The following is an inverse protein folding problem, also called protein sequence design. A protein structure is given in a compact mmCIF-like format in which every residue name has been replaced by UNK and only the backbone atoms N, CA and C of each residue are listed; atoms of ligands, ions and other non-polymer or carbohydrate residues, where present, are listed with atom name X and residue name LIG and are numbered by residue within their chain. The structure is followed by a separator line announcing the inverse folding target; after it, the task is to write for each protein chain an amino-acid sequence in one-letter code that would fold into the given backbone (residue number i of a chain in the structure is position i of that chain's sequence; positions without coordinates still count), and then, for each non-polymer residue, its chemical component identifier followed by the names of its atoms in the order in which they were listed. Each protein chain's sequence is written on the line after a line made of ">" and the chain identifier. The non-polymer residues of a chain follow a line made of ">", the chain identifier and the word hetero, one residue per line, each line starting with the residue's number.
data_IF_645667181877
#
_entry.id   IF_645667181877
#
_cell.length_a   1.000
_cell.length_b   1.000
_cell.length_c   1.000
_cell.angle_alpha   90.00
_cell.angle_beta   90.00
_cell.angle_gamma   90.00
#
_symmetry.space_group_name_H-M   'P 1'
#
loop_
_entity.id
_entity.type
_entity.pdbx_description
1 polymer ?
#
# COMPACT_ATOMS: atom_id res chain seq x y z
N UNK A 1 -23.85 -9.76 17.83
CA UNK A 1 -24.90 -9.65 18.16
C UNK A 1 -25.92 -9.12 18.42
N UNK A 2 -26.69 -8.35 17.87
CA UNK A 2 -27.63 -6.97 18.68
C UNK A 2 -29.08 -7.79 18.52
N UNK A 3 -29.37 -7.75 19.56
CA UNK A 3 -30.86 -8.35 19.63
C UNK A 3 -31.77 -7.38 20.10
N UNK A 4 -33.12 -7.18 19.14
CA UNK A 4 -34.67 -6.44 20.25
C UNK A 4 -35.53 -7.74 20.13
N UNK A 5 -35.66 -6.82 21.81
CA UNK A 5 -36.78 -7.60 22.66
C UNK A 5 -38.36 -7.40 22.02
N UNK A 6 -39.05 -8.98 22.12
CA UNK A 6 -39.25 -10.00 22.04
C UNK A 6 -38.34 -10.71 21.31
N UNK A 7 -37.40 -11.57 21.25
CA UNK A 7 -36.46 -12.33 20.28
C UNK A 7 -37.14 -13.74 20.83
N UNK A 8 -37.68 -14.51 19.90
CA UNK A 8 -38.19 -15.87 19.91
C UNK A 8 -37.01 -17.03 19.79
N UNK A 9 -36.66 -18.16 21.06
CA UNK A 9 -35.82 -18.95 20.79
C UNK A 9 -35.20 -19.39 19.61
N UNK A 10 -36.00 -19.48 18.73
CA UNK A 10 -35.98 -20.08 17.00
C UNK A 10 -35.38 -19.78 16.06
N UNK A 11 -35.73 -18.14 16.68
CA UNK A 11 -35.07 -17.12 15.44
C UNK A 11 -33.77 -16.58 16.22
N UNK A 12 -33.57 -16.97 17.59
CA UNK A 12 -32.17 -16.56 18.14
C UNK A 12 -31.19 -17.66 17.51
N UNK A 13 -31.43 -19.02 17.68
CA UNK A 13 -30.80 -20.43 17.26
C UNK A 13 -30.64 -20.06 15.47
N UNK A 14 -31.50 -19.30 14.99
CA UNK A 14 -31.29 -19.41 13.49
C UNK A 14 -30.33 -18.03 13.06
N UNK A 15 -30.68 -17.42 13.80
CA UNK A 15 -29.38 -15.88 13.76
C UNK A 15 -27.85 -16.60 14.11
N UNK A 16 -27.74 -17.36 15.30
CA UNK A 16 -26.51 -17.99 15.89
C UNK A 16 -25.85 -18.96 15.01
N UNK A 17 -26.84 -19.68 13.98
CA UNK A 17 -26.13 -20.73 12.91
C UNK A 17 -26.11 -20.21 11.91
N UNK A 18 -27.01 -19.18 11.47
CA UNK A 18 -26.34 -18.49 10.21
C UNK A 18 -25.45 -17.48 10.18
N UNK A 19 -24.64 -17.19 11.48
CA UNK A 19 -23.54 -16.11 11.94
C UNK A 19 -23.81 -14.94 11.39
N UNK A 20 -25.42 -14.51 11.53
CA UNK A 20 -26.25 -13.00 11.66
C UNK A 20 -25.07 -12.23 12.85
N UNK A 21 -24.42 -11.58 12.64
CA UNK A 21 -23.10 -10.78 13.42
C UNK A 21 -23.34 -9.35 12.78
N UNK A 22 -23.62 -8.57 13.45
CA UNK A 22 -23.30 -7.39 13.25
C UNK A 22 -21.66 -6.96 12.91
N UNK A 23 -21.99 -6.60 11.63
CA UNK A 23 -20.37 -6.58 10.91
C UNK A 23 -20.05 -5.37 11.02
N UNK A 24 -19.07 -4.92 11.41
CA UNK A 24 -18.64 -3.87 11.10
C UNK A 24 -17.58 -3.38 10.12
N UNK A 25 -16.63 -2.40 9.51
CA UNK A 25 -16.01 -2.52 8.49
C UNK A 25 -14.87 -1.05 8.55
N UNK A 26 -13.62 -1.63 8.03
CA UNK A 26 -12.46 -0.06 8.15
C UNK A 26 -12.14 -0.38 6.20
N UNK A 27 -12.03 0.70 5.83
CA UNK A 27 -11.73 1.11 4.85
C UNK A 27 -10.17 1.42 4.84
N UNK A 28 -8.87 0.69 4.25
CA UNK A 28 -7.88 0.96 3.57
C UNK A 28 -7.35 1.73 2.59
N UNK A 29 -7.17 2.96 2.96
CA UNK A 29 -7.23 3.55 1.39
C UNK A 29 -5.93 3.96 0.54
N UNK A 30 -6.24 3.70 -1.05
CA UNK A 30 -4.60 3.24 -1.58
C UNK A 30 -4.14 4.71 -1.30
N UNK A 31 -2.62 4.86 -1.66
CA UNK A 31 -1.52 5.64 -1.55
C UNK A 31 -1.39 6.40 0.00
N UNK A 32 -2.23 5.72 0.84
CA UNK A 32 -1.76 6.17 2.48
C UNK A 32 -0.08 5.31 2.85
N UNK A 33 0.34 5.90 3.31
CA UNK A 33 1.62 5.57 4.48
C UNK A 33 1.01 4.13 5.36
N UNK A 34 1.81 3.21 5.90
CA UNK A 34 1.43 2.07 6.90
C UNK A 34 1.60 2.93 8.14
N UNK A 35 2.37 3.93 8.37
CA UNK A 35 1.97 4.51 9.45
C UNK A 35 0.46 5.13 9.63
N UNK A 36 -0.15 5.51 8.75
CA UNK A 36 -1.23 6.45 8.60
C UNK A 36 -2.58 5.58 8.79
N UNK A 37 -2.29 4.33 8.47
CA UNK A 37 -2.81 3.03 8.17
C UNK A 37 -2.99 2.90 9.53
N UNK A 38 -1.51 2.40 10.27
CA UNK A 38 -1.48 2.16 11.58
C UNK A 38 -2.33 2.73 13.06
N UNK A 39 -2.12 4.37 13.01
CA UNK A 39 -3.07 4.83 13.49
C UNK A 39 -4.48 5.17 13.25
N UNK A 40 -4.95 4.28 11.70
CA UNK A 40 -6.43 4.32 11.77
C UNK A 40 -7.04 3.14 12.65
N UNK A 41 -5.96 2.29 12.20
CA UNK A 41 -6.40 0.82 12.94
C UNK A 41 -6.94 0.68 14.66
N UNK A 42 -5.58 1.89 14.97
CA UNK A 42 -5.30 2.08 16.86
C UNK A 42 -6.56 2.65 17.41
N UNK A 43 -7.32 3.88 16.32
CA UNK A 43 -8.11 4.65 16.73
C UNK A 43 -9.63 4.03 16.10
N UNK A 44 -9.76 2.60 16.24
CA UNK A 44 -10.76 2.12 15.65
C UNK A 44 -11.34 1.69 16.65
N UNK A 45 -12.64 2.19 17.31
CA UNK A 45 -12.80 1.64 18.98
C UNK A 45 -13.65 0.35 18.82
N UNK A 46 -14.12 -0.20 17.56
CA UNK A 46 -14.51 -1.62 17.69
C UNK A 46 -13.39 -2.51 17.31
N UNK A 47 -12.51 -2.84 17.13
CA UNK A 47 -11.09 -3.57 17.33
C UNK A 47 -10.49 -3.47 18.69
N UNK A 48 -10.39 -4.57 18.91
CA UNK A 48 -9.04 -4.77 20.40
C UNK A 48 -7.57 -4.49 19.54
N UNK A 49 -7.68 -3.56 20.13
CA UNK A 49 -5.97 -3.00 19.98
C UNK A 49 -5.14 -3.56 20.65
N UNK A 50 -4.08 -4.35 19.98
CA UNK A 50 -2.75 -5.35 20.58
C UNK A 50 -1.51 -4.79 19.42
N UNK A 51 -1.52 -4.33 18.92
CA UNK A 51 -0.40 -3.96 18.11
C UNK A 51 -0.58 -2.20 17.88
N UNK A 52 -0.88 -1.26 18.77
CA UNK A 52 -1.00 0.13 19.05
C UNK A 52 0.30 0.46 19.80
N UNK A 53 1.00 1.42 18.97
CA UNK A 53 2.30 1.90 19.79
C UNK A 53 3.10 1.12 19.71
N UNK A 54 3.59 -0.02 18.92
CA UNK A 54 4.44 -1.09 19.32
C UNK A 54 5.67 -0.75 18.19
N UNK A 55 6.68 -0.75 18.55
CA UNK A 55 7.94 -0.48 17.42
C UNK A 55 7.47 -1.24 15.91
N UNK A 56 7.82 -0.90 14.61
CA UNK A 56 7.39 -1.23 13.47
C UNK A 56 7.85 -2.76 13.87
N UNK A 57 9.04 -3.20 13.72
CA UNK A 57 10.08 -4.36 13.72
C UNK A 57 9.16 -5.54 14.04
N UNK A 58 8.55 -4.81 15.87
CA UNK A 58 7.71 -5.96 16.45
C UNK A 58 6.36 -6.19 15.56
N UNK A 59 5.70 -5.40 15.48
CA UNK A 59 4.82 -5.32 14.46
C UNK A 59 5.17 -6.57 13.40
N UNK A 60 6.00 -6.28 12.53
CA UNK A 60 6.40 -7.00 11.65
C UNK A 60 6.55 -8.82 11.57
N UNK A 61 7.59 -8.70 13.21
CA UNK A 61 7.81 -9.90 13.74
C UNK A 61 6.31 -10.63 13.79
N UNK A 62 5.13 -9.88 14.83
CA UNK A 62 4.49 -10.46 15.01
C UNK A 62 2.89 -10.85 13.96
N UNK A 63 3.37 -9.83 12.65
CA UNK A 63 2.54 -10.57 11.60
C UNK A 63 3.29 -11.37 10.04
N UNK A 64 4.49 -12.03 10.74
CA UNK A 64 5.22 -12.95 9.92
C UNK A 64 5.96 -12.18 8.91
N UNK A 65 5.64 -10.52 8.88
CA UNK A 65 6.18 -10.13 7.40
C UNK A 65 7.60 -9.88 7.54
N UNK A 66 8.42 -10.27 6.43
CA UNK A 66 9.26 -10.82 6.11
C UNK A 66 10.41 -9.15 5.20
N UNK A 67 9.27 -8.45 4.83
CA UNK A 67 10.13 -7.28 4.06
C UNK A 67 10.73 -6.69 5.10
N UNK A 68 11.50 -5.39 4.76
CA UNK A 68 12.78 -4.49 5.76
C UNK A 68 11.28 -3.60 6.54
N UNK A 69 10.61 -3.43 6.13
CA UNK A 69 9.83 -2.39 6.38
C UNK A 69 8.25 -2.90 6.20
N UNK A 70 7.17 -2.41 7.26
CA UNK A 70 5.91 -2.08 6.86
C UNK A 70 5.41 -1.14 6.16
N UNK A 71 5.71 -0.53 5.57
CA UNK A 71 5.58 0.40 4.28
C UNK A 71 5.20 -0.72 2.80
N UNK A 72 3.87 -0.22 2.07
CA UNK A 72 3.87 -1.18 1.34
C UNK A 72 3.10 -2.09 1.16
N UNK A 73 2.96 -2.72 3.19
CA UNK A 73 2.92 -4.21 2.96
C UNK A 73 1.43 -4.49 3.27
N UNK A 74 0.36 -3.74 3.23
CA UNK A 74 -0.83 -3.84 3.23
C UNK A 74 -1.83 -3.78 2.37
N UNK A 75 -2.78 -4.57 1.77
CA UNK A 75 -3.66 -4.82 0.35
C UNK A 75 -5.16 -3.22 1.39
N UNK A 76 -4.76 -2.52 -0.07
CA UNK A 76 -5.93 -0.83 0.24
C UNK A 76 -6.89 -2.01 0.31
N UNK A 77 -7.84 -2.24 0.82
CA UNK A 77 -9.66 -2.58 0.66
C UNK A 77 -10.59 -2.36 1.86
N UNK A 78 -11.69 -2.47 1.67
CA UNK A 78 -12.42 -2.31 2.60
C UNK A 78 -12.96 -3.61 3.54
N UNK A 79 -12.25 -4.08 4.67
CA UNK A 79 -12.48 -5.18 5.78
C UNK A 79 -13.30 -5.17 6.29
N UNK A 80 -14.36 -6.04 6.57
CA UNK A 80 -15.35 -6.39 7.31
C UNK A 80 -14.64 -7.26 8.48
N UNK A 81 -15.08 -7.28 9.57
CA UNK A 81 -14.84 -7.69 10.46
C UNK A 81 -16.07 -7.89 12.15
N UNK A 82 -16.00 -8.52 13.21
CA UNK A 82 -16.73 -8.51 13.75
C UNK A 82 -16.18 -7.72 15.06
N UNK A 83 -17.01 -6.58 15.83
CA UNK A 83 -16.95 -6.31 16.56
C UNK A 83 -16.11 -6.88 18.23
N UNK A 84 -14.95 -6.47 18.69
CA UNK A 84 -14.17 -6.87 19.74
C UNK A 84 -13.21 -7.78 18.75
N UNK A 85 -13.00 -7.97 17.56
CA UNK A 85 -11.64 -8.85 16.75
C UNK A 85 -10.24 -8.14 17.06
N UNK A 86 -9.76 -8.38 16.85
CA UNK A 86 -7.89 -7.93 16.98
C UNK A 86 -7.84 -7.15 15.96
N UNK A 87 -7.38 -6.33 16.00
CA UNK A 87 -6.20 -5.48 14.78
C UNK A 87 -4.78 -6.66 14.16
N UNK A 88 -4.66 -7.33 14.89
CA UNK A 88 -3.55 -8.60 14.08
C UNK A 88 -4.08 -8.90 13.29
N UNK A 89 -5.43 -10.01 13.54
CA UNK A 89 -6.02 -10.62 12.49
C UNK A 89 -6.66 -9.82 11.40
N UNK A 90 -6.89 -8.87 11.64
CA UNK A 90 -7.28 -7.91 10.29
C UNK A 90 -6.25 -7.19 9.51
N UNK A 91 -5.12 -6.53 10.55
CA UNK A 91 -3.53 -6.61 9.54
C UNK A 91 -2.90 -7.82 8.78
N UNK A 92 -3.00 -9.15 9.49
CA UNK A 92 -2.48 -10.19 8.73
C UNK A 92 -3.08 -10.59 7.63
N UNK A 93 -4.62 -10.59 7.62
CA UNK A 93 -5.60 -10.65 6.31
C UNK A 93 -4.78 -9.71 5.20
N UNK A 94 -5.06 -8.18 5.13
CA UNK A 94 -4.76 -7.42 4.82
C UNK A 94 -3.16 -7.47 3.88
N UNK A 95 -2.54 -8.08 4.85
CA UNK A 95 -0.89 -8.90 4.25
C UNK A 95 -0.86 -9.31 3.44
N UNK A 96 -1.86 -10.84 3.54
CA UNK A 96 -2.15 -11.75 3.13
C UNK A 96 -2.85 -11.86 1.68
N UNK A 97 -3.74 -10.51 1.94
CA UNK A 97 -4.30 -10.19 0.49
C UNK A 97 -3.33 -9.44 -0.48
N UNK A 98 -2.42 -8.82 -0.19
CA UNK A 98 -1.53 -8.17 -0.71
C UNK A 98 -0.75 -9.12 -1.54
N UNK A 99 0.17 -9.81 -0.39
CA UNK A 99 0.97 -10.72 -0.65
C UNK A 99 0.62 -12.03 -2.23
N UNK A 100 -1.03 -12.52 -1.83
CA UNK A 100 -1.18 -13.41 -3.04
C UNK A 100 -1.63 -12.21 -4.49
N UNK A 101 -2.08 -11.30 -4.06
CA UNK A 101 -2.28 -10.10 -5.13
C UNK A 101 -1.36 -9.96 -6.18
N UNK A 102 0.17 -9.21 -5.25
CA UNK A 102 1.33 -9.08 -5.63
C UNK A 102 1.90 -10.48 -6.32
N UNK A 103 2.17 -11.87 -6.05
CA UNK A 103 2.76 -12.95 -6.57
C UNK A 103 1.90 -13.19 -7.89
N UNK A 104 0.18 -12.96 -7.77
CA UNK A 104 -0.11 -13.33 -8.69
C UNK A 104 -0.18 -12.46 -9.94
N UNK A 105 0.17 -11.20 -9.71
CA UNK A 105 0.52 -10.13 -10.97
C UNK A 105 2.14 -10.47 -11.22
N UNK A 106 3.23 -10.63 -10.29
CA UNK A 106 4.30 -11.10 -10.87
C UNK A 106 4.38 -11.97 -11.77
N UNK A 107 3.78 -13.22 -11.82
CA UNK A 107 3.88 -14.02 -12.39
C UNK A 107 2.97 -13.86 -13.62
N UNK A 108 2.01 -12.96 -14.03
CA UNK A 108 2.19 -12.27 -15.54
C UNK A 108 2.81 -11.17 -16.02
N UNK A 109 4.01 -10.94 -15.21
CA UNK A 109 4.61 -9.85 -15.68
C UNK A 109 5.32 -10.06 -17.28
N UNK A 110 5.50 -8.35 -17.80
CA UNK A 110 5.78 -8.39 -19.03
C UNK A 110 7.17 -8.82 -19.08
N UNK A 111 7.51 -9.51 -20.23
CA UNK A 111 9.00 -10.05 -20.40
C UNK A 111 9.79 -8.48 -20.20
N UNK A 112 11.15 -8.84 -19.71
CA UNK A 112 12.78 -8.00 -20.07
C UNK A 112 11.67 -7.07 -18.91
N UNK A 113 11.00 -6.63 -17.65
CA UNK A 113 11.22 -5.69 -16.81
C UNK A 113 12.69 -5.60 -16.67
N UNK A 114 13.29 -4.40 -16.10
CA UNK A 114 13.96 -4.05 -14.81
C UNK A 114 14.06 -4.37 -13.58
N UNK A 115 13.38 -5.23 -13.33
CA UNK A 115 13.05 -5.22 -11.63
C UNK A 115 13.64 -7.14 -11.50
N UNK A 116 13.84 -7.20 -10.36
CA UNK A 116 14.88 -8.51 -10.03
C UNK A 116 13.31 -9.42 -8.94
N UNK A 117 12.45 -8.77 -8.44
CA UNK A 117 11.54 -9.31 -7.16
C UNK A 117 10.31 -8.74 -7.36
N UNK A 118 9.23 -9.67 -6.52
CA UNK A 118 7.90 -8.85 -6.61
C UNK A 118 8.14 -7.33 -5.65
N UNK A 119 9.08 -7.55 -5.25
CA UNK A 119 9.16 -6.87 -3.76
C UNK A 119 9.34 -5.64 -4.64
N UNK A 120 10.48 -5.63 -5.52
CA UNK A 120 10.68 -4.33 -6.62
C UNK A 120 9.49 -3.84 -7.04
N UNK A 121 8.53 -4.63 -7.83
CA UNK A 121 7.28 -4.56 -8.48
C UNK A 121 6.39 -3.52 -7.03
N UNK A 122 6.40 -3.94 -5.99
CA UNK A 122 5.89 -3.49 -5.27
C UNK A 122 6.60 -1.91 -4.92
N UNK A 123 7.67 -1.68 -4.72
CA UNK A 123 8.20 -0.84 -4.73
C UNK A 123 7.94 0.42 -5.95
N UNK A 124 7.88 0.24 -6.84
CA UNK A 124 7.49 0.69 -8.33
C UNK A 124 5.66 0.90 -8.40
N UNK A 125 5.06 -0.09 -7.69
CA UNK A 125 3.86 0.03 -7.46
C UNK A 125 3.76 1.41 -6.99
N UNK A 126 4.09 1.52 -5.75
CA UNK A 126 3.49 2.47 -4.94
C UNK A 126 4.13 3.69 -5.35
N UNK A 127 5.12 3.99 -6.31
CA UNK A 127 5.30 5.14 -6.89
C UNK A 127 4.48 5.48 -7.55
N UNK A 128 3.91 4.54 -8.37
CA UNK A 128 2.84 4.74 -9.83
C UNK A 128 1.79 5.19 -9.12
N UNK A 129 1.21 4.88 -7.29
CA UNK A 129 0.21 5.09 -6.77
C UNK A 129 0.19 6.85 -6.40
N UNK A 130 1.43 7.00 -5.92
CA UNK A 130 1.48 8.83 -5.87
C UNK A 130 1.76 9.52 -6.66
N UNK A 131 2.06 8.89 -8.00
CA UNK A 131 2.26 10.15 -8.77
C UNK A 131 1.08 10.49 -9.76
N UNK A 132 -0.29 9.63 -9.65
CA UNK A 132 -1.78 9.93 -10.41
C UNK A 132 -2.65 9.27 -9.59
N UNK A 133 -4.08 9.92 -9.82
CA UNK A 133 -5.29 9.44 -9.14
C UNK A 133 -5.94 8.86 -10.35
N UNK A 134 -5.28 9.13 -11.27
CA UNK A 134 -6.66 8.34 -12.83
C UNK A 134 -5.85 7.31 -12.82
N UNK A 135 -6.34 6.09 -13.20
CA UNK A 135 -6.50 4.66 -13.34
C UNK A 135 -5.63 4.37 -14.84
N UNK A 136 -6.41 5.33 -15.47
CA UNK A 136 -5.36 5.22 -17.45
C UNK A 136 -4.70 5.61 -17.32
N UNK A 137 -3.82 6.52 -16.38
CA UNK A 137 -2.71 7.24 -16.95
C UNK A 137 -1.29 6.03 -16.30
N UNK A 138 -1.85 5.35 -15.07
CA UNK A 138 -0.80 4.33 -14.48
C UNK A 138 0.13 3.49 -15.20
N UNK A 139 -0.74 2.75 -16.55
CA UNK A 139 0.32 1.99 -17.34
C UNK A 139 1.51 2.78 -18.02
N UNK A 140 1.21 4.13 -18.59
CA UNK A 140 1.76 5.26 -19.07
C UNK A 140 3.08 5.03 -18.34
N UNK A 141 2.52 6.14 -16.85
CA UNK A 141 3.55 6.58 -15.96
C UNK A 141 4.61 5.28 -15.52
N UNK A 142 4.12 4.24 -15.60
CA UNK A 142 4.92 3.21 -15.05
C UNK A 142 6.06 2.92 -16.22
N UNK A 143 5.78 3.01 -17.26
CA UNK A 143 6.28 2.88 -18.70
C UNK A 143 7.93 3.58 -18.79
N UNK A 144 7.17 5.02 -18.32
CA UNK A 144 8.51 5.91 -17.94
C UNK A 144 9.19 5.51 -16.66
N UNK A 145 9.00 5.33 -15.93
CA UNK A 145 9.71 4.74 -14.70
C UNK A 145 10.56 3.04 -15.29
N UNK A 146 9.88 2.62 -15.68
CA UNK A 146 10.40 1.36 -16.00
C UNK A 146 11.62 1.72 -17.67
N UNK A 147 11.44 2.70 -18.43
CA UNK A 147 12.45 2.79 -19.26
C UNK A 147 13.52 3.48 -18.49
N UNK A 148 13.20 4.72 -17.42
CA UNK A 148 14.19 4.85 -17.17
C UNK A 148 15.59 4.30 -16.02
N UNK A 149 14.73 3.33 -15.77
CA UNK A 149 15.63 2.19 -14.97
C UNK A 149 16.11 1.54 -16.28
N UNK A 150 15.70 0.67 -17.08
CA UNK A 150 16.59 0.30 -18.30
C UNK A 150 17.76 1.09 -18.56
N UNK A 151 17.88 2.54 -18.74
CA UNK A 151 18.27 3.04 -18.99
C UNK A 151 19.83 4.06 -17.57
N UNK A 152 19.69 2.49 -16.41
CA UNK A 152 20.57 3.44 -15.74
C UNK A 152 19.85 5.07 -15.46
N UNK A 153 18.81 5.59 -15.78
CA UNK A 153 18.60 7.08 -14.54
C UNK A 153 17.92 6.76 -14.15
N UNK A 154 18.09 8.34 -13.46
CA UNK A 154 17.20 8.79 -12.33
C UNK A 154 15.96 8.74 -12.20
N UNK A 155 14.69 8.24 -11.31
CA UNK A 155 13.67 8.42 -11.22
C UNK A 155 13.21 9.95 -11.41
N UNK A 156 13.28 10.52 -10.63
CA UNK A 156 12.92 12.17 -10.12
C UNK A 156 11.76 12.42 -10.15
N UNK A 157 11.17 11.86 -8.93
CA UNK A 157 9.42 11.50 -8.77
C UNK A 157 9.34 12.50 -7.52
N UNK A 158 8.70 13.29 -7.23
CA UNK A 158 8.33 14.33 -6.30
C UNK A 158 8.09 13.29 -5.07
N UNK A 159 6.93 12.42 -5.45
CA UNK A 159 6.51 11.71 -4.17
C UNK A 159 7.76 10.97 -2.72
N UNK A 160 8.77 10.62 -3.49
CA UNK A 160 9.86 9.76 -3.27
C UNK A 160 10.72 10.72 -2.04
N UNK A 161 10.75 11.77 -2.69
CA UNK A 161 10.93 12.89 -1.59
C UNK A 161 10.46 13.27 -0.40
N UNK A 162 9.53 13.44 -1.09
CA UNK A 162 8.04 13.86 0.21
C UNK A 162 7.81 12.96 1.35
N UNK A 163 8.09 11.39 1.01
CA UNK A 163 8.00 10.45 1.75
C UNK A 163 9.48 10.22 2.65
N UNK A 164 10.60 10.50 1.62
CA UNK A 164 11.98 10.61 2.44
C UNK A 164 12.21 11.76 3.75
N UNK A 165 10.97 12.96 3.10
CA UNK A 165 11.64 14.02 4.21
C UNK A 165 10.28 13.78 5.33
N UNK A 166 9.46 12.92 5.52
CA UNK A 166 8.34 12.88 6.28
C UNK A 166 7.50 13.67 6.91
N UNK A 167 7.62 13.56 8.35
CA UNK A 167 7.27 14.65 9.02
C UNK A 167 7.52 16.25 8.64
N UNK A 168 8.42 16.14 8.09
CA UNK A 168 9.14 17.74 7.66
C UNK A 168 8.89 18.34 6.94
N UNK A 169 7.81 17.50 5.95
CA UNK A 169 7.14 17.83 4.84
C UNK A 169 6.00 18.77 5.21
N UNK A 170 6.13 20.18 4.61
CA UNK A 170 5.21 20.83 5.35
C UNK A 170 3.91 21.40 4.03
N UNK A 171 3.73 20.90 3.25
CA UNK A 171 2.97 20.23 2.16
C UNK A 171 3.43 21.44 0.81
N UNK A 172 4.54 21.77 1.03
CA UNK A 172 5.56 22.64 -0.19
C UNK A 172 6.93 22.21 -0.69
N UNK A 173 7.14 21.27 -1.48
CA UNK A 173 8.72 20.82 -1.91
C UNK A 173 9.40 22.12 -2.37
N UNK A 174 10.25 22.02 -2.39
CA UNK A 174 11.12 23.56 -2.23
C UNK A 174 12.56 23.01 -3.18
N UNK A 175 13.25 23.79 -3.72
CA UNK A 175 14.55 23.14 -4.18
C UNK A 175 15.55 22.52 -3.62
N UNK A 176 15.77 23.02 -2.61
CA UNK A 176 16.44 22.72 -1.54
C UNK A 176 16.45 21.15 -1.15
N UNK A 177 15.02 20.94 -1.12
CA UNK A 177 14.57 19.65 -0.69
C UNK A 177 14.77 18.23 -1.68
N UNK A 178 14.83 19.18 -2.77
CA UNK A 178 15.65 17.92 -4.15
C UNK A 178 16.94 17.88 -3.89
N UNK A 179 17.66 18.86 -3.28
CA UNK A 179 18.89 18.65 -3.52
C UNK A 179 19.51 18.03 -2.03
N UNK A 180 18.29 17.57 -0.62
CA UNK A 180 18.81 17.06 0.29
C UNK A 180 18.96 15.49 0.12
N UNK A 181 20.12 14.83 0.01
CA UNK A 181 20.33 13.48 0.63
C UNK A 181 19.41 12.90 1.13
N UNK A 182 18.70 11.62 0.75
CA UNK A 182 17.98 10.63 2.04
C UNK A 182 18.44 9.58 1.11
N UNK A 183 17.57 8.14 1.62
CA UNK A 183 17.78 7.39 1.36
C UNK A 183 16.72 7.10 -0.16
N UNK A 184 15.40 8.05 -0.16
CA UNK A 184 14.65 8.11 -1.21
C UNK A 184 14.46 9.17 -2.53
N UNK A 185 15.56 10.14 -1.96
CA UNK A 185 15.61 10.88 -2.62
C UNK A 185 15.73 10.71 -4.36
N UNK A 186 14.91 10.23 -5.37
CA UNK A 186 15.34 9.91 -6.32
C UNK A 186 15.53 10.83 -7.86
N UNK A 187 15.90 11.94 -7.43
CA UNK A 187 16.84 13.36 -7.76
C UNK A 187 17.98 12.84 -7.72
N UNK A 188 18.42 12.53 -6.54
CA UNK A 188 19.96 11.91 -6.58
C UNK A 188 20.44 10.87 -6.42
N UNK A 189 19.97 9.83 -6.58
CA UNK A 189 19.86 8.61 -6.01
C UNK A 189 19.50 7.32 -6.98
N UNK A 190 20.12 6.95 -8.19
CA UNK A 190 19.65 6.08 -9.20
C UNK A 190 18.99 4.50 -8.52
N UNK A 191 17.87 4.27 -9.55
CA UNK A 191 17.08 2.61 -9.13
C UNK A 191 16.02 3.33 -8.54
N UNK A 192 15.40 2.32 -7.43
CA UNK A 192 14.21 1.89 -6.76
C UNK A 192 14.86 2.49 -5.63
N UNK A 193 13.78 3.55 -4.84
CA UNK A 193 14.05 3.88 -2.95
C UNK A 193 14.23 2.44 -2.68
N UNK A 194 14.53 2.15 -1.26
CA UNK A 194 14.61 1.17 -0.39
C UNK A 194 13.42 0.19 -0.20
N UNK A 195 11.73 0.88 0.23
CA UNK A 195 10.94 0.59 0.38
C UNK A 195 9.80 1.23 -0.68
N UNK A 196 8.71 0.53 -0.43
CA UNK A 196 7.65 1.30 -1.40
C UNK A 196 7.27 2.42 -0.02
N UNK A 197 6.80 3.43 -0.45
CA UNK A 197 6.44 4.77 -0.42
C UNK A 197 5.28 4.96 0.06
N UNK A 198 4.22 3.97 -0.06
CA UNK A 198 2.55 3.95 -0.12
C UNK A 198 2.01 2.77 -0.14
N UNK A 199 0.92 2.31 0.32
CA UNK A 199 0.15 1.11 -0.21
C UNK A 199 -0.72 1.56 -1.08
N UNK A 200 0.09 0.67 -2.83
CA UNK A 200 -0.80 0.42 -3.76
C UNK A 200 -1.80 -0.33 -3.73
N UNK A 201 -3.19 0.18 -4.66
CA UNK A 201 -3.90 -0.40 -5.01
C UNK A 201 -3.70 -1.84 -6.21
N UNK A 202 -4.86 -2.67 -6.41
CA UNK A 202 -4.16 -3.45 -7.41
C UNK A 202 -4.13 -2.70 -8.77
N UNK A 203 -4.51 -1.64 -9.54
CA UNK A 203 -4.41 -0.72 -10.78
C UNK A 203 -2.90 -0.64 -10.90
N UNK A 204 -2.48 0.28 -9.50
CA UNK A 204 -0.53 0.45 -9.45
C UNK A 204 0.23 -0.71 -9.81
N UNK A 205 -0.05 -2.07 -8.66
CA UNK A 205 0.49 -3.09 -8.72
C UNK A 205 0.52 -3.71 -10.61
N UNK A 206 -0.58 -3.95 -11.32
CA UNK A 206 -0.65 -4.28 -12.49
C UNK A 206 0.16 -3.37 -13.52
N UNK A 207 -0.03 -1.97 -13.30
CA UNK A 207 0.63 -1.36 -14.20
C UNK A 207 1.72 -1.57 -13.69
N UNK A 208 2.80 -1.43 -12.79
CA UNK A 208 4.18 -1.75 -12.27
C UNK A 208 5.28 -3.16 -13.09
N UNK A 209 4.15 -3.94 -13.52
CA UNK A 209 3.96 -5.35 -13.88
C UNK A 209 4.07 -5.32 -15.51
N UNK A 210 3.27 -4.89 -15.72
CA UNK A 210 2.09 -4.73 -17.18
C UNK A 210 2.61 -3.21 -17.79
N UNK A 211 3.27 -2.06 -17.79
CA UNK A 211 3.48 -1.17 -18.07
C UNK A 211 3.13 -1.30 -19.66
N UNK A 212 2.63 -0.14 -20.05
CA UNK A 212 2.27 0.23 -21.39
C UNK A 212 3.78 0.73 -22.31
N UNK A 213 3.24 -0.16 -23.51
CA UNK A 213 4.91 -0.49 -23.87
C UNK A 213 4.89 1.48 -24.88
N UNK A 214 5.66 1.79 -24.21
CA UNK A 214 6.00 3.46 -24.98
C UNK A 214 7.37 3.42 -25.21
N UNK A 215 8.41 4.41 -25.84
CA UNK A 215 9.73 4.76 -25.71
C UNK A 215 9.66 5.85 -24.73
N UNK A 216 8.83 6.66 -24.26
CA UNK A 216 8.77 8.29 -23.94
C UNK A 216 9.51 7.59 -22.24
N UNK A 217 10.61 8.86 -22.04
CA UNK A 217 11.23 8.99 -21.04
C UNK A 217 10.74 9.85 -19.90
N UNK A 218 9.73 10.87 -19.91
CA UNK A 218 9.30 11.92 -19.49
C UNK A 218 7.65 11.96 -19.57
N UNK A 219 7.24 12.47 -18.85
CA UNK A 219 5.52 12.65 -18.76
C UNK A 219 5.01 13.61 -18.22
N UNK A 220 4.15 14.79 -18.44
CA UNK A 220 3.45 15.44 -17.77
C UNK A 220 2.30 15.18 -17.39
N UNK A 221 1.92 15.57 -16.20
CA UNK A 221 0.50 15.32 -15.63
C UNK A 221 -0.61 16.43 -16.26
N UNK A 222 -1.16 15.80 -16.94
CA UNK A 222 -2.53 16.92 -17.71
C UNK A 222 -3.46 17.22 -15.95
N UNK A 223 -3.57 18.23 -15.35
CA UNK A 223 -4.24 18.84 -14.42
C UNK A 223 -6.22 18.76 -14.49
#
# INVERSE_FOLDING_TARGET
>A
YEFEPPLELVALLARLTQGDVTQTSITFVEGTTAAELLRRVAAEPTLASTLAGRPGDEIRAALAIAAPSLEGQFFPDTYFYAAGSGDRALLARAHRQLAGRLDAAWARRAPGLPLASPYEALILASIVEKETGRPADRPLIASVFVNRLKRGMRLQTDPTVIYGMGAAFDGNLRKKDLQTDTPYNTYLRKGLPPTPIALPGAASIKAAVQPAKTPALYFVARG
#
